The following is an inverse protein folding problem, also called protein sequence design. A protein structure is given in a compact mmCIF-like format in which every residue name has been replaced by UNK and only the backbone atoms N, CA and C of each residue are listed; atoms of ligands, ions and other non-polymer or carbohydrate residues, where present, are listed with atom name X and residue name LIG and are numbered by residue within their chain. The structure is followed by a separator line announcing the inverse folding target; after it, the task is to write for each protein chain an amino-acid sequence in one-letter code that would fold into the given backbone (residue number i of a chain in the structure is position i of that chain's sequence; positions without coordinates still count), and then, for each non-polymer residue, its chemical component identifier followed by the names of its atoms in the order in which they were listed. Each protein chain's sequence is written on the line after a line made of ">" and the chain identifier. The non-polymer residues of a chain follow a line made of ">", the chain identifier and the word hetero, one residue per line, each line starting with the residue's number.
data_IF_518981196021
#
_entry.id   IF_518981196021
#
_cell.length_a   1.000
_cell.length_b   1.000
_cell.length_c   1.000
_cell.angle_alpha   90.00
_cell.angle_beta   90.00
_cell.angle_gamma   90.00
#
_symmetry.space_group_name_H-M   'P 1'
#
loop_
_entity.id
_entity.type
_entity.pdbx_description
1 polymer ?
#
# COMPACT_ATOMS: atom_id res chain seq x y z
N UNK A 1 41.95 0.16 48.96
CA UNK A 1 41.09 1.26 50.06
C UNK A 1 39.88 1.23 49.82
N UNK A 2 39.55 1.48 51.14
CA UNK A 2 37.91 1.36 50.91
C UNK A 2 36.83 2.69 51.94
N UNK A 3 36.36 2.98 50.81
CA UNK A 3 34.93 3.93 51.54
C UNK A 3 33.46 3.63 50.95
N UNK A 4 32.68 3.09 51.83
CA UNK A 4 31.37 2.93 51.79
C UNK A 4 30.57 3.88 52.17
N UNK A 5 29.62 4.86 51.41
CA UNK A 5 28.63 5.63 52.10
C UNK A 5 27.22 4.89 52.48
N UNK A 6 26.83 4.33 53.62
CA UNK A 6 25.61 3.83 53.73
C UNK A 6 24.52 4.91 53.84
N UNK A 7 23.32 4.77 53.08
CA UNK A 7 22.28 5.66 53.54
C UNK A 7 21.29 4.55 54.46
N UNK A 8 20.61 5.24 55.51
CA UNK A 8 19.55 4.70 56.05
C UNK A 8 18.29 4.56 55.63
N UNK A 9 18.09 3.17 55.59
CA UNK A 9 16.83 2.73 56.88
C UNK A 9 15.53 3.23 56.79
N UNK A 10 14.64 2.64 56.30
CA UNK A 10 12.91 2.00 56.85
C UNK A 10 11.81 2.68 58.25
N UNK A 11 10.73 2.40 57.80
CA UNK A 11 9.82 1.26 57.92
C UNK A 11 8.84 0.85 57.68
N UNK A 12 8.01 -0.28 57.09
CA UNK A 12 7.45 -0.56 56.48
C UNK A 12 5.54 -0.48 57.57
N UNK A 13 4.71 -0.53 56.71
CA UNK A 13 3.50 -1.57 57.38
C UNK A 13 2.67 -1.87 56.94
N UNK A 14 1.99 -2.79 55.97
CA UNK A 14 1.25 -4.55 55.85
C UNK A 14 1.73 -4.63 54.75
N UNK A 15 1.87 -5.41 55.31
CA UNK A 15 1.65 -6.37 54.03
C UNK A 15 0.32 -7.44 54.57
N UNK A 16 -0.33 -7.65 53.97
CA UNK A 16 -1.56 -8.82 53.92
C UNK A 16 -1.25 -8.89 52.33
N UNK A 17 -0.95 -10.44 52.39
CA UNK A 17 -1.39 -11.71 51.42
C UNK A 17 -2.76 -11.61 51.01
N UNK A 18 -2.36 -11.81 49.59
CA UNK A 18 -4.46 -11.65 49.31
C UNK A 18 -3.59 -11.26 47.29
N UNK A 19 -3.56 -12.24 46.80
CA UNK A 19 -4.02 -12.66 45.65
C UNK A 19 -5.35 -12.10 44.67
N UNK A 20 -4.97 -11.32 43.69
CA UNK A 20 -5.49 -11.46 41.90
C UNK A 20 -5.21 -10.76 41.18
N UNK A 21 -4.79 -11.36 40.37
CA UNK A 21 -4.54 -10.41 38.96
C UNK A 21 -4.98 -8.79 39.10
N UNK A 22 -4.00 -8.44 38.66
CA UNK A 22 -4.14 -6.80 38.06
C UNK A 22 -2.79 -6.66 36.94
N UNK A 23 -3.64 -6.80 35.14
CA UNK A 23 -2.99 -6.95 34.35
C UNK A 23 -2.74 -4.97 34.43
N UNK A 24 -1.24 -4.62 34.01
CA UNK A 24 -1.34 -3.73 33.34
C UNK A 24 -2.36 -3.14 32.40
N UNK A 25 -2.85 -2.37 32.99
CA UNK A 25 -4.07 -1.69 31.77
C UNK A 25 -2.99 -0.71 31.07
N UNK A 26 -2.95 -1.33 29.82
CA UNK A 26 -2.50 -0.91 28.65
C UNK A 26 -3.72 -0.22 28.21
N UNK A 27 -3.90 1.38 28.72
CA UNK A 27 -4.65 2.28 27.43
C UNK A 27 -3.48 2.69 26.70
N UNK A 28 -3.81 2.02 25.18
CA UNK A 28 -3.21 2.46 24.38
C UNK A 28 -4.89 3.02 23.88
N UNK A 29 -4.88 4.52 23.58
CA UNK A 29 -5.17 5.83 23.01
C UNK A 29 -6.52 5.01 22.51
N UNK A 30 -7.53 4.93 21.99
CA UNK A 30 -8.81 4.95 21.05
C UNK A 30 -8.85 6.22 20.73
N UNK A 31 -8.15 6.95 20.57
CA UNK A 31 -8.52 8.52 19.66
C UNK A 31 -7.30 9.05 18.62
N UNK A 32 -7.28 8.14 17.93
CA UNK A 32 -6.57 8.45 16.69
C UNK A 32 -7.68 7.85 15.22
N UNK A 33 -8.13 6.89 15.11
CA UNK A 33 -8.54 6.39 14.06
C UNK A 33 -8.90 7.20 13.08
N UNK A 34 -9.55 8.07 13.37
CA UNK A 34 -10.16 9.33 11.94
C UNK A 34 -9.02 9.89 11.40
N UNK A 35 -7.97 10.07 12.04
CA UNK A 35 -7.01 10.89 10.79
C UNK A 35 -5.58 9.74 10.77
N UNK A 36 -5.80 8.36 11.23
CA UNK A 36 -4.85 7.75 10.37
C UNK A 36 -5.59 6.74 8.97
N UNK A 37 -6.98 7.34 9.46
CA UNK A 37 -7.73 6.53 8.02
C UNK A 37 -7.85 7.68 6.57
N UNK A 38 -7.92 9.03 6.91
CA UNK A 38 -7.84 9.75 6.24
C UNK A 38 -6.44 9.96 5.45
N UNK A 39 -5.22 10.07 6.23
CA UNK A 39 -4.01 9.64 5.94
C UNK A 39 -3.70 8.82 5.07
N UNK A 40 -4.17 7.94 5.58
CA UNK A 40 -3.92 6.29 4.56
C UNK A 40 -4.96 6.64 3.48
N UNK A 41 -5.71 7.20 3.31
CA UNK A 41 -6.77 7.35 2.02
C UNK A 41 -5.69 8.22 0.98
N UNK A 42 -5.54 9.56 1.37
CA UNK A 42 -4.54 10.13 0.93
C UNK A 42 -3.37 9.77 0.53
N UNK A 43 -2.72 8.75 0.77
CA UNK A 43 -1.38 8.33 0.57
C UNK A 43 -1.89 7.12 -0.48
N UNK A 44 -2.67 6.40 -0.61
CA UNK A 44 -2.67 5.53 -1.53
C UNK A 44 -3.93 6.20 -2.65
N UNK A 45 -4.37 7.57 -2.77
CA UNK A 45 -4.97 8.31 -4.00
C UNK A 45 -3.45 9.13 -4.48
N UNK A 46 -2.57 9.29 -3.47
CA UNK A 46 -1.55 10.06 -4.44
C UNK A 46 -0.74 8.63 -4.94
N UNK A 47 -1.15 8.00 -4.64
CA UNK A 47 0.04 6.83 -5.24
C UNK A 47 -0.86 6.57 -6.23
N UNK A 48 -2.20 6.04 -7.02
CA UNK A 48 -2.99 6.01 -7.37
C UNK A 48 -2.81 7.06 -8.70
N UNK A 49 -2.99 8.55 -8.73
CA UNK A 49 -2.78 9.66 -9.35
C UNK A 49 -1.21 9.57 -10.13
N UNK A 50 -0.08 9.51 -9.23
CA UNK A 50 1.01 8.88 -9.57
C UNK A 50 1.19 8.38 -10.80
N UNK A 51 0.88 6.81 -10.68
CA UNK A 51 1.06 5.67 -11.61
C UNK A 51 0.02 6.09 -12.58
N UNK A 52 -0.84 6.43 -12.95
CA UNK A 52 -2.04 6.79 -13.46
C UNK A 52 -1.31 7.40 -14.28
N UNK A 53 -0.78 8.67 -14.19
CA UNK A 53 -0.16 9.58 -14.94
C UNK A 53 1.24 9.16 -15.72
N UNK A 54 1.95 8.57 -15.24
CA UNK A 54 3.36 8.00 -15.66
C UNK A 54 2.59 6.89 -16.46
N UNK A 55 1.31 5.94 -16.38
CA UNK A 55 0.74 4.75 -17.75
C UNK A 55 -0.05 5.95 -18.59
N UNK A 56 -0.92 6.81 -18.30
CA UNK A 56 -1.26 7.60 -19.80
C UNK A 56 0.12 7.96 -20.49
N UNK A 57 1.18 8.81 -20.01
CA UNK A 57 2.25 9.44 -20.46
C UNK A 57 2.93 7.95 -21.46
N UNK A 58 3.06 7.28 -20.61
CA UNK A 58 3.99 5.57 -21.59
C UNK A 58 2.74 5.21 -22.21
N UNK A 59 1.73 5.37 -22.18
CA UNK A 59 0.65 4.66 -23.52
C UNK A 59 0.35 5.57 -24.37
N UNK A 60 0.53 6.87 -24.52
CA UNK A 60 0.15 8.17 -25.56
C UNK A 60 0.82 8.19 -25.98
N UNK A 61 1.91 7.60 -26.44
CA UNK A 61 3.37 7.68 -27.19
C UNK A 61 2.94 6.48 -28.11
N UNK A 62 3.44 6.84 -29.45
CA UNK A 62 3.41 6.16 -31.04
C UNK A 62 4.37 6.70 -31.46
N UNK A 63 4.86 5.33 -32.82
CA UNK A 63 5.85 5.90 -33.44
C UNK A 63 5.83 4.57 -34.71
N UNK A 64 6.03 5.23 -36.09
CA UNK A 64 6.35 4.00 -36.75
C UNK A 64 8.00 3.53 -37.39
N UNK A 65 8.85 3.95 -36.36
CA UNK A 65 10.36 3.19 -36.63
C UNK A 65 10.08 2.37 -35.28
N UNK A 66 10.38 1.06 -35.68
CA UNK A 66 10.33 -0.43 -35.00
C UNK A 66 11.27 -0.24 -33.92
N UNK A 67 12.28 0.20 -33.77
CA UNK A 67 13.01 0.40 -32.50
C UNK A 67 12.24 1.17 -31.37
N UNK A 68 11.92 1.88 -32.01
CA UNK A 68 11.43 3.38 -30.86
C UNK A 68 10.00 2.41 -30.82
N UNK A 69 8.81 1.32 -31.34
CA UNK A 69 8.02 1.57 -31.46
C UNK A 69 8.42 -0.06 -30.21
N UNK A 70 9.19 -0.65 -30.52
CA UNK A 70 9.70 -1.69 -29.27
C UNK A 70 10.37 -0.85 -27.95
N UNK A 71 10.80 0.33 -27.78
CA UNK A 71 11.14 0.94 -26.73
C UNK A 71 9.65 1.58 -25.83
N UNK A 72 8.85 2.17 -26.64
CA UNK A 72 7.76 2.18 -26.02
C UNK A 72 6.59 0.99 -25.61
N UNK A 73 6.54 0.21 -26.29
CA UNK A 73 6.60 -1.03 -25.62
C UNK A 73 6.88 -1.75 -24.54
N UNK A 74 8.39 -1.43 -24.34
CA UNK A 74 9.09 -1.89 -22.64
C UNK A 74 8.77 -0.81 -21.95
N UNK A 75 8.54 0.62 -22.08
CA UNK A 75 7.95 1.68 -21.31
C UNK A 75 6.64 1.29 -20.98
N UNK A 76 5.63 1.01 -21.26
CA UNK A 76 4.69 0.69 -20.73
C UNK A 76 4.55 -0.72 -20.17
N UNK A 77 4.98 -1.78 -20.20
CA UNK A 77 5.38 -3.00 -19.55
C UNK A 77 5.63 -2.44 -18.02
N UNK A 78 6.93 -1.83 -18.12
CA UNK A 78 7.63 -1.36 -17.28
C UNK A 78 6.96 -0.26 -16.20
N UNK A 79 6.30 0.68 -16.95
CA UNK A 79 5.29 1.43 -15.76
C UNK A 79 4.23 0.85 -15.41
N UNK A 80 3.75 -0.38 -16.01
CA UNK A 80 2.73 -0.87 -15.34
C UNK A 80 3.08 -2.12 -14.23
N UNK A 81 4.49 -2.63 -14.54
CA UNK A 81 5.47 -3.13 -13.51
C UNK A 81 5.76 -2.01 -11.79
N UNK A 82 6.42 -1.29 -12.37
CA UNK A 82 6.61 -0.49 -11.45
C UNK A 82 5.54 -0.04 -10.39
N UNK A 83 4.03 0.40 -10.87
CA UNK A 83 2.96 1.11 -10.65
C UNK A 83 2.60 0.12 -9.95
N UNK A 84 2.39 -1.23 -10.41
CA UNK A 84 1.79 -2.82 -9.06
C UNK A 84 2.77 -2.50 -8.15
N UNK A 85 4.13 -2.77 -8.01
CA UNK A 85 4.94 -3.05 -7.09
C UNK A 85 4.59 -1.77 -6.16
N UNK A 86 5.03 -0.67 -6.51
CA UNK A 86 4.40 0.46 -6.03
C UNK A 86 2.91 0.88 -4.99
N UNK A 87 1.89 0.36 -5.95
CA UNK A 87 0.59 -0.29 -5.04
C UNK A 87 0.86 -1.25 -3.79
N UNK A 88 1.09 -2.11 -4.06
CA UNK A 88 1.50 -2.95 -3.09
C UNK A 88 2.40 -2.65 -1.81
N UNK A 89 3.33 -1.90 -1.56
CA UNK A 89 4.08 -1.07 -1.04
C UNK A 89 3.10 -0.14 -0.46
N UNK A 90 2.62 0.88 -0.97
CA UNK A 90 2.04 2.19 -0.49
C UNK A 90 0.87 1.23 0.96
N UNK A 91 0.50 0.36 -0.26
CA UNK A 91 -0.96 -0.49 1.16
C UNK A 91 -0.71 -1.11 1.89
N UNK A 92 0.97 -1.37 1.98
CA UNK A 92 1.86 -1.84 3.06
C UNK A 92 1.92 -1.04 3.91
N UNK A 93 2.60 -0.41 3.48
CA UNK A 93 3.03 0.88 4.40
C UNK A 93 1.71 1.79 5.22
N UNK A 94 0.24 1.77 4.62
CA UNK A 94 -0.41 2.35 4.82
C UNK A 94 -1.64 1.19 5.63
N UNK A 95 -1.67 0.56 6.70
CA UNK A 95 -2.87 -0.36 6.69
C UNK A 95 -4.03 0.24 7.46
N UNK A 96 -4.63 1.38 7.70
CA UNK A 96 -5.74 2.36 8.12
C UNK A 96 -6.56 2.33 6.17
N UNK A 97 -5.77 1.75 5.76
CA UNK A 97 -6.11 2.60 4.08
C UNK A 97 -7.93 1.80 4.33
N UNK A 98 -8.78 1.95 4.26
CA UNK A 98 -10.27 1.10 4.14
C UNK A 98 -10.23 0.20 3.02
N UNK A 99 -10.96 -0.87 3.32
CA UNK A 99 -10.96 -2.00 2.10
C UNK A 99 -11.60 -1.74 0.70
N UNK A 100 -12.44 -0.84 1.36
CA UNK A 100 -13.32 -0.51 -0.49
C UNK A 100 -12.11 0.28 -1.04
N UNK A 101 -10.89 0.73 -0.86
CA UNK A 101 -9.78 1.58 -1.56
C UNK A 101 -8.91 0.09 -1.91
N UNK A 102 -8.78 0.00 -0.75
CA UNK A 102 -7.41 -1.37 -0.87
C UNK A 102 -7.74 -2.20 -1.66
N UNK A 103 -8.90 -2.68 -1.64
CA UNK A 103 -8.85 -4.01 -2.52
C UNK A 103 -9.10 -3.73 -3.53
N UNK A 104 -9.73 -2.82 -4.40
CA UNK A 104 -9.56 -2.39 -5.68
C UNK A 104 -8.24 -2.22 -6.35
N UNK A 105 -7.42 -1.19 -5.18
CA UNK A 105 -5.81 -0.56 -5.94
C UNK A 105 -4.92 -1.90 -5.65
N UNK A 106 -4.97 -3.22 -5.12
CA UNK A 106 -4.61 -4.32 -4.22
C UNK A 106 -4.74 -5.29 -6.01
N UNK A 107 -6.12 -5.57 -6.37
CA UNK A 107 -6.56 -6.09 -7.03
C UNK A 107 -6.05 -5.57 -8.59
N UNK A 108 -6.15 -4.07 -8.62
CA UNK A 108 -5.42 -3.66 -10.10
C UNK A 108 -3.86 -3.55 -9.93
N UNK A 109 -3.30 -3.44 -9.00
CA UNK A 109 -1.72 -4.05 -9.12
C UNK A 109 -1.66 -5.56 -9.37
N UNK A 110 -2.54 -6.36 -9.32
CA UNK A 110 -2.29 -8.19 -9.53
C UNK A 110 -2.74 -7.97 -11.27
N UNK A 111 -3.54 -6.94 -11.24
CA UNK A 111 -4.41 -7.01 -13.07
C UNK A 111 -2.98 -6.42 -13.77
N UNK A 112 -2.45 -5.60 -13.28
CA UNK A 112 -1.28 -5.18 -14.10
C UNK A 112 -0.03 -6.16 -14.52
N UNK A 113 0.29 -6.83 -13.27
CA UNK A 113 1.52 -7.83 -13.39
C UNK A 113 1.16 -9.11 -13.85
N UNK A 114 -0.11 -9.51 -13.91
CA UNK A 114 -0.63 -10.22 -14.94
C UNK A 114 -0.72 -9.71 -16.50
N UNK A 115 -1.28 -8.60 -16.73
CA UNK A 115 -0.89 -7.92 -17.76
C UNK A 115 0.52 -8.08 -18.66
N UNK A 116 1.00 -7.28 -18.21
CA UNK A 116 2.31 -7.48 -18.41
C UNK A 116 3.18 -8.98 -18.80
N UNK A 117 2.95 -10.00 -17.95
CA UNK A 117 2.94 -11.21 -18.31
C UNK A 117 3.08 -12.00 -19.31
N UNK A 118 1.40 -11.38 -19.55
CA UNK A 118 0.49 -11.90 -21.25
C UNK A 118 1.25 -11.27 -21.98
N UNK A 119 1.30 -9.93 -22.15
CA UNK A 119 1.63 -9.18 -23.00
C UNK A 119 3.57 -9.64 -22.95
N UNK A 120 4.15 -10.05 -22.66
CA UNK A 120 5.96 -10.84 -22.86
C UNK A 120 5.53 -12.13 -23.43
N UNK A 121 4.84 -12.88 -22.94
CA UNK A 121 4.60 -14.17 -23.39
C UNK A 121 3.42 -13.81 -24.99
N UNK A 122 3.18 -12.93 -25.33
CA UNK A 122 2.78 -12.80 -26.76
C UNK A 122 1.40 -13.70 -26.56
N UNK A 123 0.49 -13.48 -25.43
CA UNK A 123 -1.07 -14.20 -25.58
C UNK A 123 -2.01 -13.17 -26.54
N UNK A 124 -2.74 -14.38 -26.36
CA UNK A 124 -4.05 -13.98 -27.79
C UNK A 124 -4.69 -12.57 -27.19
N UNK A 125 -4.97 -11.81 -28.45
CA UNK A 125 -5.60 -10.17 -28.02
C UNK A 125 -6.83 -10.53 -26.91
N UNK A 126 -7.76 -11.62 -26.85
CA UNK A 126 -8.79 -11.55 -26.27
C UNK A 126 -8.40 -11.60 -24.96
N UNK A 127 -7.11 -12.46 -24.39
CA UNK A 127 -6.51 -12.16 -22.69
C UNK A 127 -5.92 -11.55 -22.73
N UNK A 128 -5.68 -10.31 -23.13
CA UNK A 128 -5.33 -8.98 -22.72
C UNK A 128 -6.39 -8.05 -22.84
N UNK A 129 -7.79 -8.03 -23.37
CA UNK A 129 -8.71 -7.09 -23.60
C UNK A 129 -9.25 -7.61 -22.40
N UNK A 130 -9.67 -8.71 -22.08
CA UNK A 130 -10.04 -9.20 -21.19
C UNK A 130 -9.45 -8.70 -19.43
N UNK A 131 -8.19 -8.21 -19.55
CA UNK A 131 -7.31 -7.65 -18.53
C UNK A 131 -7.47 -6.44 -18.93
N UNK A 132 -7.68 -5.53 -19.88
CA UNK A 132 -7.57 -3.52 -19.95
C UNK A 132 -9.44 -3.58 -19.67
N UNK A 133 -10.38 -4.28 -19.76
CA UNK A 133 -11.60 -4.35 -18.94
C UNK A 133 -11.39 -4.34 -17.45
N UNK A 134 -10.52 -5.11 -17.41
CA UNK A 134 -10.66 -5.59 -15.70
C UNK A 134 -9.82 -4.03 -15.24
N UNK A 135 -8.89 -3.29 -16.10
CA UNK A 135 -7.90 -2.18 -14.98
C UNK A 135 -9.37 -0.98 -15.41
N UNK A 136 -9.84 -0.78 -16.34
CA UNK A 136 -10.93 0.12 -16.59
C UNK A 136 -11.85 0.01 -15.07
N UNK A 137 -12.42 -1.37 -15.61
CA UNK A 137 -13.20 -1.28 -14.17
C UNK A 137 -12.80 -0.86 -12.66
N UNK A 138 -11.72 -1.48 -12.20
CA UNK A 138 -10.96 -1.58 -11.00
C UNK A 138 -10.66 0.40 -11.32
N UNK A 139 -10.40 1.12 -12.41
CA UNK A 139 -9.74 2.48 -12.24
C UNK A 139 -11.44 2.96 -11.87
N UNK A 140 -12.59 3.21 -12.77
CA UNK A 140 -13.44 3.54 -11.75
C UNK A 140 -14.36 3.39 -10.49
N UNK A 141 -13.78 2.38 -9.96
CA UNK A 141 -13.59 2.00 -8.53
C UNK A 141 -13.10 2.55 -7.62
N UNK A 142 -11.56 2.93 -7.98
CA UNK A 142 -10.34 3.86 -7.49
C UNK A 142 -11.05 5.18 -7.77
N UNK A 143 -11.13 5.90 -8.57
CA UNK A 143 -11.69 7.15 -8.97
C UNK A 143 -13.22 7.30 -8.35
N UNK A 144 -13.93 6.76 -7.32
CA UNK A 144 -15.07 7.31 -7.28
C UNK A 144 -14.86 7.03 -5.59
N UNK A 145 -13.27 7.13 -4.93
CA UNK A 145 -13.42 7.01 -3.79
C UNK A 145 -12.12 8.53 -3.80
N UNK A 146 -11.31 8.12 -4.84
CA UNK A 146 -9.82 9.39 -4.61
C UNK A 146 -10.55 10.46 -5.31
N UNK A 147 -11.64 10.76 -5.84
CA UNK A 147 -12.23 12.24 -6.59
C UNK A 147 -13.91 12.07 -5.86
#
# INVERSE_FOLDING_TARGET
>A
MAFAVAGWFRPSDSQSAGELDAEPAYSSSDTDTDTDTDGAIAAVCNAYDLVDKATMVAGGETSDDPGVDFTIAVNIRTTASLGAAFYFRVLKENPATPQTLADPVRQLASTYQELVLLQTGQAPKEQLDTRYDQINKLDGQIVQVCR
#
